data_IF_312418895543
#
_entry.id   IF_312418895543
#
_cell.length_a   1.000
_cell.length_b   1.000
_cell.length_c   1.000
_cell.angle_alpha   90.00
_cell.angle_beta   90.00
_cell.angle_gamma   90.00
#
_symmetry.space_group_name_H-M   'P 1'
#
loop_
_entity.id
_entity.type
_entity.pdbx_description
1 polymer ?
#
# COMPACT_ATOMS: atom_id res chain seq x y z
N UNK A 1 45.46 -37.61 -29.28
CA UNK A 1 43.75 -36.36 -29.14
C UNK A 1 43.18 -36.53 -28.34
N UNK A 2 43.08 -36.10 -27.30
CA UNK A 2 42.71 -35.66 -25.86
C UNK A 2 41.32 -34.45 -25.85
N UNK A 3 40.59 -34.49 -25.86
CA UNK A 3 39.45 -33.53 -25.63
C UNK A 3 39.23 -33.33 -24.61
N UNK A 4 39.77 -32.47 -23.68
CA UNK A 4 39.19 -31.43 -22.74
C UNK A 4 38.13 -31.29 -22.78
N UNK A 5 36.98 -31.55 -21.59
CA UNK A 5 35.61 -31.40 -21.88
C UNK A 5 35.58 -30.27 -20.13
N UNK A 6 35.75 -28.72 -21.00
CA UNK A 6 35.57 -28.10 -19.82
C UNK A 6 33.92 -27.81 -19.30
N UNK A 7 33.54 -28.10 -18.24
CA UNK A 7 32.07 -28.30 -17.49
C UNK A 7 31.85 -26.96 -17.03
N UNK A 8 31.02 -26.17 -17.84
CA UNK A 8 30.32 -24.60 -17.25
C UNK A 8 28.89 -25.00 -15.92
N UNK A 9 30.05 -24.51 -14.70
CA UNK A 9 29.08 -24.91 -13.69
C UNK A 9 28.32 -23.07 -14.04
N UNK A 10 26.79 -23.34 -14.30
CA UNK A 10 25.90 -22.40 -14.22
C UNK A 10 25.27 -22.42 -12.60
N UNK A 11 25.52 -21.23 -11.67
CA UNK A 11 25.33 -20.47 -10.56
C UNK A 11 24.06 -19.77 -11.30
N UNK A 12 23.62 -21.05 -10.71
CA UNK A 12 21.50 -20.49 -10.68
C UNK A 12 21.43 -18.43 -9.29
N UNK A 13 21.84 -18.23 -10.25
CA UNK A 13 21.37 -16.81 -9.57
C UNK A 13 19.99 -17.11 -8.74
N UNK A 14 19.35 -17.22 -7.51
CA UNK A 14 18.08 -17.00 -7.17
C UNK A 14 17.88 -15.45 -7.37
N UNK A 15 17.22 -14.89 -7.93
CA UNK A 15 16.67 -13.34 -7.51
C UNK A 15 15.80 -13.60 -6.60
N UNK A 16 15.88 -12.84 -5.77
CA UNK A 16 14.89 -12.57 -4.54
C UNK A 16 14.12 -11.82 -5.28
N UNK A 17 12.49 -12.02 -5.37
CA UNK A 17 11.85 -12.02 -5.74
C UNK A 17 10.93 -10.97 -4.59
N UNK A 18 11.67 -9.56 -4.26
CA UNK A 18 11.43 -8.85 -3.37
C UNK A 18 10.16 -8.08 -4.15
N UNK A 19 8.51 -8.53 -2.92
CA UNK A 19 7.61 -7.63 -3.28
C UNK A 19 7.51 -6.32 -3.13
N UNK A 20 7.72 -5.72 -3.70
CA UNK A 20 7.52 -4.11 -4.09
C UNK A 20 6.42 -3.72 -3.25
N UNK A 21 7.06 -2.83 -2.02
CA UNK A 21 6.82 -2.20 -1.35
C UNK A 21 7.14 -0.52 -1.09
N UNK A 22 7.25 0.03 -2.14
CA UNK A 22 8.53 1.10 -2.73
C UNK A 22 8.69 2.13 -1.56
N UNK A 23 7.05 2.73 -1.40
CA UNK A 23 6.62 3.59 -0.33
C UNK A 23 7.91 3.01 0.84
N UNK A 24 7.17 1.99 1.36
CA UNK A 24 7.64 1.95 2.71
C UNK A 24 9.23 1.68 2.85
N UNK A 25 9.84 1.46 1.68
CA UNK A 25 11.25 1.10 1.67
C UNK A 25 11.98 2.57 1.79
N UNK A 26 10.94 3.36 1.20
CA UNK A 26 11.96 4.87 1.21
C UNK A 26 11.94 5.26 2.65
N UNK A 27 10.84 5.19 3.20
CA UNK A 27 10.20 5.49 4.56
C UNK A 27 10.62 4.72 5.98
N UNK A 28 11.54 3.98 5.88
CA UNK A 28 11.85 3.54 7.12
C UNK A 28 11.94 3.86 8.36
N UNK A 29 11.83 3.43 9.37
CA UNK A 29 11.55 4.43 10.58
C UNK A 29 10.23 5.40 10.57
N UNK A 30 9.62 5.58 9.48
CA UNK A 30 8.33 6.62 9.60
C UNK A 30 7.25 5.87 9.93
N UNK A 31 6.13 6.16 10.92
CA UNK A 31 5.37 5.61 10.92
C UNK A 31 3.85 6.57 11.30
N UNK A 32 2.34 5.82 10.79
CA UNK A 32 1.91 6.75 10.70
C UNK A 32 0.56 6.31 11.32
N UNK A 33 0.40 6.90 12.84
CA UNK A 33 -0.50 5.98 13.88
C UNK A 33 -1.56 7.27 14.26
N UNK A 34 -1.81 7.99 13.38
CA UNK A 34 -3.31 9.15 13.76
C UNK A 34 -4.52 8.44 12.70
N UNK A 35 -5.31 8.24 13.38
CA UNK A 35 -6.58 7.91 12.31
C UNK A 35 -7.00 8.51 11.45
N UNK A 36 -6.75 9.86 11.55
CA UNK A 36 -7.04 11.70 10.81
C UNK A 36 -5.82 11.13 9.65
N UNK A 37 -4.63 10.64 9.67
CA UNK A 37 -3.62 10.86 8.59
C UNK A 37 -2.74 9.38 9.04
N UNK A 38 -4.07 8.42 8.26
CA UNK A 38 -2.95 6.74 8.61
C UNK A 38 -2.55 6.33 7.56
N UNK A 39 -2.28 6.95 6.34
CA UNK A 39 -1.24 6.58 5.13
C UNK A 39 -0.11 6.99 5.01
N UNK A 40 0.74 6.23 5.05
CA UNK A 40 2.37 6.66 4.82
C UNK A 40 2.03 6.91 3.36
N UNK A 41 3.19 8.14 2.77
CA UNK A 41 3.33 8.30 1.57
C UNK A 41 4.72 8.94 1.05
N UNK A 42 4.34 9.33 -0.16
CA UNK A 42 5.75 9.90 -0.38
C UNK A 42 6.02 11.29 -1.57
N UNK A 43 6.37 12.07 -1.24
CA UNK A 43 6.85 13.32 -1.74
C UNK A 43 8.13 13.26 -2.64
N UNK A 44 8.07 13.49 -4.02
CA UNK A 44 8.84 12.86 -4.92
C UNK A 44 9.55 14.45 -5.28
N UNK A 45 8.80 15.13 -4.91
CA UNK A 45 9.80 16.96 -4.51
C UNK A 45 10.53 17.22 -3.68
N UNK A 46 10.20 16.95 -2.37
CA UNK A 46 11.11 16.93 -1.54
C UNK A 46 11.51 16.42 -1.08
N UNK A 47 11.09 14.96 -1.66
CA UNK A 47 12.07 13.29 -1.33
C UNK A 47 11.90 13.27 0.32
N UNK A 48 10.59 13.61 0.62
CA UNK A 48 10.22 12.85 2.05
C UNK A 48 8.87 12.27 2.33
N UNK A 49 9.06 12.07 3.50
CA UNK A 49 7.60 10.82 3.82
C UNK A 49 6.89 11.59 4.58
N UNK A 50 5.68 11.68 4.55
CA UNK A 50 4.44 12.12 5.08
C UNK A 50 3.33 11.22 5.45
N UNK A 51 2.75 11.52 6.52
CA UNK A 51 1.34 11.00 6.68
C UNK A 51 -0.04 11.63 5.94
N UNK A 52 -0.54 11.16 5.53
CA UNK A 52 -1.79 11.98 4.95
C UNK A 52 -3.19 10.85 5.44
N UNK A 53 -4.43 11.92 5.22
CA UNK A 53 -5.13 11.41 5.23
C UNK A 53 -5.60 10.70 4.06
N UNK A 54 -7.07 9.83 4.29
CA UNK A 54 -7.37 9.25 3.24
C UNK A 54 -8.22 9.97 2.39
N UNK A 55 -7.74 10.05 1.09
CA UNK A 55 -8.48 10.95 0.01
C UNK A 55 -9.53 10.29 -0.29
N UNK A 56 -10.73 9.73 0.05
CA UNK A 56 -12.10 9.66 0.02
C UNK A 56 -12.79 10.53 1.06
N UNK A 57 -11.95 11.04 2.40
CA UNK A 57 -12.44 11.44 3.41
C UNK A 57 -12.64 13.31 2.81
N UNK A 58 -11.90 13.85 1.94
CA UNK A 58 -11.46 15.36 1.35
C UNK A 58 -11.97 14.92 -0.16
N UNK A 59 -13.21 14.39 -0.41
CA UNK A 59 -13.32 14.18 -1.86
C UNK A 59 -14.56 15.58 -1.87
N UNK A 60 -14.30 15.88 -3.58
CA UNK A 60 -15.08 16.55 -3.80
C UNK A 60 -16.52 16.30 -4.80
N UNK A 61 -17.52 16.94 -4.62
CA UNK A 61 -19.00 16.23 -5.80
C UNK A 61 -18.50 17.69 -7.10
N UNK A 62 -19.13 17.24 -7.94
CA UNK A 62 -19.44 17.97 -9.03
C UNK A 62 -19.59 19.69 -9.36
N UNK A 63 -19.69 20.05 -8.17
CA UNK A 63 -20.37 21.49 -7.64
C UNK A 63 -19.49 22.13 -6.49
N UNK A 64 -18.35 21.27 -6.19
CA UNK A 64 -17.18 21.68 -5.37
C UNK A 64 -17.36 21.41 -4.25
N UNK A 65 -18.32 20.84 -3.63
CA UNK A 65 -19.15 20.60 -1.92
C UNK A 65 -18.39 19.13 -1.93
N UNK A 66 -17.81 19.29 -0.66
CA UNK A 66 -16.89 18.03 0.18
C UNK A 66 -18.21 17.01 0.11
N UNK A 67 -17.64 16.07 -0.42
CA UNK A 67 -18.36 14.31 0.19
C UNK A 67 -17.53 13.62 0.93
N UNK A 68 -17.94 13.32 2.06
CA UNK A 68 -17.66 12.42 3.11
C UNK A 68 -18.51 11.26 2.74
N UNK A 69 -17.80 9.63 2.42
CA UNK A 69 -17.65 8.57 2.46
C UNK A 69 -17.72 7.80 2.98
N UNK A 70 -18.42 6.93 3.72
CA UNK A 70 -19.21 5.72 4.36
C UNK A 70 -19.50 4.55 4.04
N UNK A 71 -19.44 3.63 4.58
CA UNK A 71 -19.30 1.99 4.19
C UNK A 71 -20.06 1.35 4.91
N UNK A 72 -20.84 0.66 4.06
CA UNK A 72 -21.69 -0.72 5.11
C UNK A 72 -21.27 -1.85 5.68
N UNK A 73 -21.99 -2.47 6.24
CA UNK A 73 -21.31 -3.34 7.44
C UNK A 73 -20.74 -4.61 5.93
N UNK A 74 -21.03 -4.88 5.30
CA UNK A 74 -20.70 -5.96 4.19
C UNK A 74 -19.54 -5.54 3.45
N UNK A 75 -19.25 -4.19 3.28
CA UNK A 75 -17.80 -3.87 3.14
C UNK A 75 -17.31 -2.82 3.39
N UNK A 76 -17.18 -3.00 4.95
CA UNK A 76 -17.00 -1.84 6.15
C UNK A 76 -15.94 -0.87 5.93
N UNK A 77 -14.63 -0.99 5.21
CA UNK A 77 -13.41 -0.57 4.90
C UNK A 77 -13.70 0.42 3.71
N UNK A 78 -12.91 1.59 3.38
CA UNK A 78 -13.01 2.45 2.57
C UNK A 78 -11.80 2.44 1.88
N UNK A 79 -11.65 1.93 0.44
CA UNK A 79 -10.94 1.90 -0.78
C UNK A 79 -10.56 3.47 -1.21
N UNK A 80 -9.76 3.05 -2.14
CA UNK A 80 -9.30 4.38 -3.16
C UNK A 80 -8.17 3.72 -4.48
N UNK A 81 -9.02 4.15 -5.82
CA UNK A 81 -8.13 3.76 -6.95
C UNK A 81 -7.80 5.68 -7.63
N UNK A 82 -6.95 5.82 -8.53
CA UNK A 82 -7.23 6.80 -9.41
C UNK A 82 -7.04 6.51 -10.82
N UNK A 83 -7.97 7.28 -11.47
CA UNK A 83 -8.61 6.82 -12.95
C UNK A 83 -7.17 7.06 -14.09
N UNK A 84 -7.41 6.67 -14.92
CA UNK A 84 -5.60 7.11 -15.97
C UNK A 84 -5.58 8.57 -16.04
N UNK A 85 -7.06 9.07 -16.27
CA UNK A 85 -7.00 10.39 -15.61
C UNK A 85 -6.33 10.97 -14.76
N UNK A 86 -5.97 10.34 -13.68
CA UNK A 86 -5.63 10.45 -12.28
C UNK A 86 -7.13 11.27 -11.73
N UNK A 87 -8.37 10.81 -11.84
CA UNK A 87 -9.75 11.12 -11.13
C UNK A 87 -9.30 10.08 -10.06
N UNK A 88 -9.59 10.75 -8.92
CA UNK A 88 -9.95 9.74 -7.01
C UNK A 88 -11.35 8.87 -7.54
N UNK A 89 -11.33 7.49 -7.77
CA UNK A 89 -12.64 7.01 -6.71
C UNK A 89 -12.44 6.19 -5.85
N UNK A 90 -13.68 6.36 -5.43
CA UNK A 90 -13.73 5.82 -3.78
C UNK A 90 -14.38 4.18 -3.67
N UNK A 91 -14.32 3.58 -3.47
CA UNK A 91 -15.22 2.39 -3.38
C UNK A 91 -15.37 1.57 -1.65
N UNK A 92 -16.32 0.84 -1.37
CA UNK A 92 -16.26 -0.06 0.08
C UNK A 92 -15.38 -1.01 -0.54
N UNK A 93 -14.70 -1.78 0.71
CA UNK A 93 -13.89 -3.39 0.46
C UNK A 93 -13.99 -4.09 1.59
N UNK A 94 -13.89 -5.07 1.30
CA UNK A 94 -14.73 -6.22 2.42
C UNK A 94 -13.55 -6.36 2.84
N UNK A 95 -12.32 -6.05 2.53
CA UNK A 95 -10.96 -5.78 3.82
C UNK A 95 -10.08 -4.22 3.38
N UNK A 96 -9.54 -4.28 4.71
CA UNK A 96 -8.76 -2.61 4.67
C UNK A 96 -7.29 -2.84 3.78
N UNK A 97 -7.54 -2.25 2.76
CA UNK A 97 -6.30 -2.07 1.88
C UNK A 97 -6.23 -1.19 1.06
N UNK A 98 -5.24 -0.35 2.34
CA UNK A 98 -5.05 0.93 1.66
C UNK A 98 -3.56 1.35 1.21
N UNK A 99 -3.03 1.77 0.01
CA UNK A 99 -1.72 2.38 -0.23
C UNK A 99 -1.14 3.43 -0.29
N UNK A 100 -0.13 4.11 -0.73
CA UNK A 100 0.20 5.10 -1.12
C UNK A 100 -0.58 5.82 -1.99
N UNK A 101 -1.04 6.67 -1.88
CA UNK A 101 -1.93 8.21 -2.93
C UNK A 101 -0.67 8.60 -3.93
N UNK A 102 0.68 8.67 -3.59
CA UNK A 102 1.60 8.76 -4.67
C UNK A 102 1.49 7.74 -5.80
N UNK A 103 1.69 6.50 -4.98
CA UNK A 103 1.83 5.24 -6.29
C UNK A 103 0.56 5.46 -7.11
N UNK A 104 -0.44 5.43 -6.56
CA UNK A 104 -1.78 5.14 -6.93
C UNK A 104 -2.62 6.28 -7.72
N UNK A 105 -2.12 7.81 -7.90
CA UNK A 105 -2.44 8.76 -8.56
C UNK A 105 -1.18 9.00 -9.52
N UNK A 106 -0.27 8.61 -9.21
CA UNK A 106 1.21 9.24 -9.81
C UNK A 106 1.79 8.44 -11.00
N UNK A 107 2.33 7.19 -9.98
CA UNK A 107 2.99 6.09 -10.87
C UNK A 107 1.96 5.02 -11.78
N UNK A 108 0.54 4.52 -10.86
CA UNK A 108 0.09 3.72 -10.98
C UNK A 108 -1.27 4.65 -11.22
N UNK A 109 -1.76 5.59 -12.05
CA UNK A 109 -2.95 5.83 -12.22
C UNK A 109 -3.82 4.88 -13.31
N UNK A 110 -5.18 4.45 -13.30
CA UNK A 110 -5.61 3.87 -14.25
C UNK A 110 -5.49 2.38 -13.46
N UNK A 111 -4.75 2.02 -12.60
CA UNK A 111 -4.49 0.18 -12.05
C UNK A 111 -5.15 0.13 -10.84
N UNK A 112 -5.57 -1.22 -10.38
CA UNK A 112 -6.04 -1.72 -9.30
C UNK A 112 -5.93 -3.02 -9.46
N UNK A 113 -5.69 -3.22 -8.15
CA UNK A 113 -5.34 -4.96 -7.43
C UNK A 113 -7.16 -5.58 -7.43
N UNK A 114 -7.28 -6.02 -7.92
CA UNK A 114 -8.98 -6.96 -8.44
C UNK A 114 -8.99 -8.21 -7.84
N UNK A 115 -7.94 -8.82 -7.06
CA UNK A 115 -8.21 -10.05 -7.06
C UNK A 115 -8.44 -10.27 -5.60
N UNK A 116 -9.31 -9.85 -4.51
CA UNK A 116 -9.77 -10.42 -3.18
C UNK A 116 -9.01 -10.58 -2.44
N UNK A 117 -7.62 -11.11 -2.37
CA UNK A 117 -6.30 -11.34 -1.47
C UNK A 117 -5.56 -10.24 -0.98
N UNK A 118 -6.53 -9.44 -0.41
CA UNK A 118 -5.76 -8.05 0.67
C UNK A 118 -4.37 -7.52 -0.13
N UNK A 119 -4.61 -7.69 -2.14
CA UNK A 119 -3.09 -6.97 -2.47
C UNK A 119 -3.15 -5.51 -2.32
N UNK A 120 -1.96 -5.00 -2.46
CA UNK A 120 -1.60 -3.47 -2.34
C UNK A 120 -1.15 -3.59 -3.87
N UNK A 121 -1.78 -2.22 -4.40
CA UNK A 121 -0.88 -1.48 -5.25
C UNK A 121 0.16 -1.10 -5.17
N UNK A 122 1.46 -1.51 -5.70
CA UNK A 122 2.54 -1.22 -5.52
C UNK A 122 3.00 -0.70 -6.60
N UNK A 123 4.86 -0.55 -7.07
CA UNK A 123 5.08 0.48 -8.06
C UNK A 123 6.76 -0.54 -8.20
N UNK A 124 7.15 -0.98 -9.10
CA UNK A 124 8.54 -1.90 -9.66
C UNK A 124 9.26 -0.65 -9.93
N UNK A 125 10.30 0.00 -8.93
CA UNK A 125 11.09 0.93 -9.77
C UNK A 125 12.28 0.61 -10.56
N UNK A 126 12.47 -0.75 -10.58
CA UNK A 126 13.66 -1.24 -11.54
C UNK A 126 12.92 -1.82 -13.20
N UNK A 127 11.73 -2.72 -12.95
CA UNK A 127 11.10 -2.73 -14.22
C UNK A 127 9.98 -1.56 -14.50
N UNK A 128 10.02 -0.51 -13.51
CA UNK A 128 9.21 0.64 -14.08
C UNK A 128 8.13 0.46 -14.19
N UNK A 129 7.17 -0.79 -13.84
CA UNK A 129 5.43 -1.39 -13.90
C UNK A 129 4.82 -1.10 -12.55
N UNK A 130 3.75 -1.24 -12.73
CA UNK A 130 2.46 -1.13 -11.36
C UNK A 130 2.86 -3.10 -11.05
N UNK A 131 2.67 -3.00 -9.93
CA UNK A 131 2.43 -4.54 -9.64
C UNK A 131 1.19 -4.34 -8.09
N UNK A 132 0.71 -5.65 -8.26
CA UNK A 132 0.05 -6.04 -6.86
C UNK A 132 0.67 -6.84 -5.40
N UNK A 133 1.32 -6.40 -4.64
CA UNK A 133 1.66 -6.65 -3.33
C UNK A 133 0.98 -7.39 -2.70
N UNK A 134 1.31 -8.78 -2.17
CA UNK A 134 0.23 -9.27 -0.86
C UNK A 134 0.70 -8.11 0.38
N UNK A 135 -0.23 -7.96 1.37
CA UNK A 135 0.19 -7.37 2.11
C UNK A 135 1.54 -8.06 3.32
N UNK A 136 2.42 -7.15 3.44
CA UNK A 136 3.91 -8.16 4.21
C UNK A 136 3.45 -8.54 5.32
N UNK A 137 2.51 -8.26 6.42
CA UNK A 137 1.91 -9.21 7.24
C UNK A 137 1.38 -10.22 6.82
N UNK A 138 0.99 -10.41 5.72
CA UNK A 138 0.46 -11.81 5.62
C UNK A 138 1.48 -13.14 5.56
N UNK A 139 2.49 -12.57 5.01
CA UNK A 139 3.93 -13.63 5.60
C UNK A 139 5.14 -12.77 5.69
N UNK A 140 4.95 -13.16 7.27
CA UNK A 140 6.09 -12.75 7.91
C UNK A 140 6.92 -13.74 8.07
N UNK A 141 7.97 -14.19 7.61
CA UNK A 141 8.53 -15.37 7.56
C UNK A 141 7.68 -16.66 8.26
N UNK A 142 6.89 -17.03 7.39
CA UNK A 142 5.84 -17.94 7.61
C UNK A 142 5.09 -17.62 8.44
N UNK A 143 4.82 -16.41 9.25
CA UNK A 143 3.57 -16.23 10.35
C UNK A 143 2.51 -15.02 9.30
N UNK A 144 1.68 -15.45 9.26
CA UNK A 144 0.05 -14.65 9.09
C UNK A 144 -0.32 -13.99 10.31
N UNK A 145 -0.09 -12.65 10.31
CA UNK A 145 -0.90 -11.32 11.02
C UNK A 145 -2.05 -11.22 10.83
N UNK A 146 -3.15 -10.57 11.62
CA UNK A 146 -4.59 -10.54 11.99
C UNK A 146 -4.92 -9.90 12.91
N UNK A 147 -6.04 -8.89 12.28
CA UNK A 147 -6.71 -7.87 13.56
C UNK A 147 -8.13 -8.25 14.09
N UNK A 148 -8.43 -9.03 15.26
CA UNK A 148 -9.25 -8.90 15.60
C UNK A 148 -10.44 -7.91 15.66
N UNK A 149 -11.32 -8.63 15.04
CA UNK A 149 -12.59 -7.20 14.78
C UNK A 149 -13.19 -6.43 15.71
N UNK A 150 -13.15 -5.12 15.80
CA UNK A 150 -13.68 -4.67 17.27
C UNK A 150 -13.37 -3.07 17.05
N UNK A 151 -12.49 -2.61 18.20
CA UNK A 151 -11.88 -1.15 18.07
C UNK A 151 -10.47 -0.83 17.14
N UNK A 152 -9.57 -2.10 16.94
CA UNK A 152 -8.64 -2.09 15.86
C UNK A 152 -8.85 -3.29 14.86
N UNK A 153 -9.57 -2.62 13.72
CA UNK A 153 -9.96 -3.22 12.63
C UNK A 153 -8.88 -3.74 11.59
N UNK A 154 -8.26 -2.28 11.56
CA UNK A 154 -7.70 -2.29 10.27
C UNK A 154 -5.63 -2.93 10.61
N UNK A 155 -5.34 -3.95 9.43
CA UNK A 155 -3.75 -4.16 9.76
C UNK A 155 -3.12 -3.53 9.19
N UNK A 156 -2.23 -2.56 9.84
CA UNK A 156 -1.19 -1.99 9.09
C UNK A 156 0.40 -2.39 9.54
N UNK A 157 0.78 -1.66 8.35
CA UNK A 157 2.87 -2.25 8.82
C UNK A 157 3.75 -1.00 8.40
N UNK A 158 4.86 -1.36 9.25
CA UNK A 158 6.09 -0.26 8.45
C UNK A 158 6.89 -1.25 8.91
N UNK A 159 7.85 -0.52 8.75
CA UNK A 159 9.28 -1.10 8.39
C UNK A 159 10.39 -0.34 9.35
N UNK A 160 10.86 -0.98 10.83
CA UNK A 160 11.83 0.39 11.75
C UNK A 160 13.18 0.49 10.85
N UNK A 161 13.90 1.74 11.37
CA UNK A 161 15.12 1.89 10.86
C UNK A 161 16.34 0.97 10.72
N UNK A 162 16.10 -0.09 11.04
CA UNK A 162 16.61 -1.62 10.77
C UNK A 162 16.14 -2.37 9.69
N UNK A 163 14.75 -1.86 8.92
CA UNK A 163 14.64 -2.47 7.95
C UNK A 163 13.42 -3.59 8.70
N UNK A 164 13.63 -3.94 9.73
CA UNK A 164 12.44 -5.09 9.89
C UNK A 164 10.53 -4.31 9.99
N UNK A 165 10.33 -5.48 9.98
CA UNK A 165 8.70 -5.20 9.21
C UNK A 165 7.95 -5.52 10.98
N UNK A 166 7.06 -4.18 10.51
CA UNK A 166 6.25 -4.34 11.95
C UNK A 166 4.52 -4.31 11.64
N UNK A 167 3.96 -5.19 11.95
CA UNK A 167 2.71 -5.02 11.76
C UNK A 167 1.59 -4.85 13.29
N UNK A 168 1.07 -3.95 12.92
CA UNK A 168 0.34 -2.92 13.92
C UNK A 168 -1.40 -2.99 13.34
N UNK A 169 -2.46 -3.34 14.57
CA UNK A 169 -3.52 -2.88 14.40
C UNK A 169 -4.08 -1.93 14.45
N UNK A 170 -4.63 -1.26 13.55
CA UNK A 170 -5.16 0.20 14.22
C UNK A 170 -6.73 0.38 13.75
N UNK A 171 -6.90 1.61 14.69
CA UNK A 171 -8.83 1.79 14.85
C UNK A 171 -9.05 2.09 12.68
N UNK A 172 -10.22 2.31 13.32
CA UNK A 172 -10.44 2.72 11.85
C UNK A 172 -10.70 4.06 11.27
N UNK A 173 -10.05 4.70 9.97
CA UNK A 173 -9.53 5.79 9.43
C UNK A 173 -10.65 7.14 9.48
N UNK A 174 -10.84 8.19 9.82
CA UNK A 174 -11.13 8.97 10.48
C UNK A 174 -11.55 10.40 9.87
N UNK A 175 -12.75 10.53 9.44
CA UNK A 175 -12.47 11.99 8.29
C UNK A 175 -11.62 13.44 9.12
N UNK A 176 -10.55 13.82 8.89
CA UNK A 176 -10.42 15.13 9.60
C UNK A 176 -12.20 15.96 9.29
N UNK A 177 -12.79 16.81 10.53
CA UNK A 177 -13.62 17.53 10.79
C UNK A 177 -13.12 19.19 10.55
N UNK A 178 -12.21 19.74 10.73
CA UNK A 178 -11.16 20.87 11.11
C UNK A 178 -10.45 21.49 9.60
N UNK A 179 -10.62 21.37 8.62
CA UNK A 179 -10.16 21.33 7.14
C UNK A 179 -11.20 22.77 6.33
#
# INVERSE_FOLDING_TARGET
MMLERAALAFLAVNAVVDASLMVHRKCQGHTCNSPEFPLLDWDPVTQTCHCRAHPCHHDQNQDGNRVIHSCGADKPYLGFSYTADKNLNCECLANAAAGSVYIARELCPGHTCSDGENLLLDYDENEHKCVCSKHPCKDDSGVEHSCQTGEFPILSYHYDESGKLNCVCNSNYKANDEL
#
